data_IF_954902522069
#
_entry.id   IF_954902522069
#
_cell.length_a   1.000
_cell.length_b   1.000
_cell.length_c   1.000
_cell.angle_alpha   90.00
_cell.angle_beta   90.00
_cell.angle_gamma   90.00
#
_symmetry.space_group_name_H-M   'P 1'
#
loop_
_entity.id
_entity.type
_entity.pdbx_description
1 polymer ?
#
# COMPACT_ATOMS: atom_id res chain seq x y z
N UNK A 1 20.73 21.03 -53.72
CA UNK A 1 18.69 20.65 -53.56
C UNK A 1 18.86 19.73 -52.88
N UNK A 2 19.29 18.26 -53.45
CA UNK A 2 19.11 16.93 -52.91
C UNK A 2 19.10 16.53 -51.51
N UNK A 3 20.27 17.19 -50.42
CA UNK A 3 20.83 16.70 -49.48
C UNK A 3 19.73 17.23 -48.35
N UNK A 4 19.36 18.45 -48.31
CA UNK A 4 17.76 18.96 -47.87
C UNK A 4 16.59 18.20 -46.97
N UNK A 5 16.48 17.22 -48.52
CA UNK A 5 14.86 16.39 -48.48
C UNK A 5 15.19 15.30 -47.89
N UNK A 6 16.63 14.84 -47.93
CA UNK A 6 17.12 13.12 -47.01
C UNK A 6 16.94 13.67 -46.32
N UNK A 7 17.82 14.14 -45.46
CA UNK A 7 17.87 14.84 -44.23
C UNK A 7 16.26 15.28 -43.38
N UNK A 8 15.14 15.83 -44.09
CA UNK A 8 13.96 16.39 -43.78
C UNK A 8 13.39 14.94 -43.79
N UNK A 9 13.48 13.83 -44.83
CA UNK A 9 12.92 12.62 -44.66
C UNK A 9 13.13 11.50 -43.62
N UNK A 10 14.38 11.57 -43.25
CA UNK A 10 15.34 11.00 -42.31
C UNK A 10 14.35 11.26 -40.33
N UNK A 11 14.51 12.66 -40.59
CA UNK A 11 14.10 13.25 -39.33
C UNK A 11 12.60 13.20 -38.94
N UNK A 12 11.91 12.87 -40.35
CA UNK A 12 10.03 12.61 -40.05
C UNK A 12 10.13 11.40 -40.09
N UNK A 13 11.08 10.03 -40.88
CA UNK A 13 11.02 8.70 -40.25
C UNK A 13 11.28 8.59 -38.75
N UNK A 14 11.91 8.80 -37.94
CA UNK A 14 12.60 9.00 -37.04
C UNK A 14 11.72 9.43 -35.82
N UNK A 15 11.21 10.55 -35.87
CA UNK A 15 9.52 11.09 -35.58
C UNK A 15 8.68 10.19 -35.30
N UNK A 16 8.23 9.85 -36.24
CA UNK A 16 7.23 8.67 -36.72
C UNK A 16 7.70 7.19 -36.00
N UNK A 17 8.49 6.73 -36.17
CA UNK A 17 9.12 6.00 -35.45
C UNK A 17 8.97 6.13 -33.87
N UNK A 18 9.27 6.99 -33.69
CA UNK A 18 9.17 7.26 -31.64
C UNK A 18 8.20 7.46 -31.59
N UNK A 19 6.96 8.30 -31.96
CA UNK A 19 5.68 8.28 -32.09
C UNK A 19 5.09 6.48 -31.96
N UNK A 20 5.68 5.79 -32.91
CA UNK A 20 5.23 4.18 -32.73
C UNK A 20 5.78 3.34 -31.54
N UNK A 21 7.03 3.54 -31.07
CA UNK A 21 7.50 3.49 -30.23
C UNK A 21 6.43 3.57 -28.70
N UNK A 22 6.00 4.94 -28.50
CA UNK A 22 5.29 5.33 -27.45
C UNK A 22 4.11 4.92 -27.25
N UNK A 23 2.99 4.69 -28.81
CA UNK A 23 2.24 4.20 -28.90
C UNK A 23 2.05 2.87 -28.08
N UNK A 24 2.89 2.24 -28.73
CA UNK A 24 2.94 0.34 -28.56
C UNK A 24 3.18 0.62 -27.17
N UNK A 25 4.51 1.08 -26.19
CA UNK A 25 4.49 1.41 -24.73
C UNK A 25 3.22 1.61 -24.45
N UNK A 26 2.32 2.67 -24.53
CA UNK A 26 1.20 3.00 -24.02
C UNK A 26 0.52 2.23 -23.77
N UNK A 27 0.22 1.37 -24.96
CA UNK A 27 -0.64 0.30 -24.91
C UNK A 27 -0.56 -0.86 -24.30
N UNK A 28 0.92 -1.50 -23.79
CA UNK A 28 1.29 -2.37 -23.23
C UNK A 28 1.28 -2.14 -21.29
N UNK A 29 1.59 -1.02 -21.36
CA UNK A 29 1.25 -0.29 -19.79
C UNK A 29 -0.43 -0.23 -19.38
N UNK A 30 -1.18 0.31 -21.10
CA UNK A 30 -2.57 -0.08 -20.40
C UNK A 30 -3.22 -1.40 -20.48
N UNK A 31 -2.51 -2.50 -20.84
CA UNK A 31 -3.10 -3.93 -20.86
C UNK A 31 -2.46 -4.22 -19.12
N UNK A 32 -1.27 -3.78 -19.25
CA UNK A 32 -0.28 -4.21 -17.87
C UNK A 32 -1.55 -3.87 -16.82
N UNK A 33 -1.95 -2.24 -16.52
CA UNK A 33 -2.64 -1.90 -15.79
C UNK A 33 -4.17 -2.67 -15.62
N UNK A 34 -4.69 -2.84 -16.52
CA UNK A 34 -6.19 -3.82 -16.56
C UNK A 34 -6.23 -5.36 -16.03
N UNK A 35 -4.35 -6.13 -16.50
CA UNK A 35 -4.36 -7.20 -16.07
C UNK A 35 -4.01 -7.19 -14.00
N UNK A 36 -3.44 -5.80 -13.81
CA UNK A 36 -3.09 -6.00 -12.55
C UNK A 36 -4.91 -5.52 -11.64
N UNK A 37 -5.56 -4.91 -12.13
CA UNK A 37 -6.53 -4.28 -11.72
C UNK A 37 -7.87 -5.75 -11.73
N UNK A 38 -7.70 -6.46 -12.84
CA UNK A 38 -8.39 -7.91 -13.12
C UNK A 38 -7.59 -9.09 -11.76
N UNK A 39 -6.29 -8.98 -11.79
CA UNK A 39 -5.77 -9.91 -10.95
C UNK A 39 -6.37 -9.34 -9.15
N UNK A 40 -6.37 -8.10 -8.97
CA UNK A 40 -6.73 -7.48 -7.56
C UNK A 40 -8.00 -8.09 -7.43
N UNK A 41 -7.70 -8.39 -5.83
CA UNK A 41 -8.83 -9.31 -5.40
C UNK A 41 -8.47 -10.92 -6.04
N UNK A 42 -7.90 -11.44 -6.83
CA UNK A 42 -7.94 -12.75 -7.13
C UNK A 42 -6.38 -13.19 -5.83
N UNK A 43 -7.57 -14.44 -5.06
CA UNK A 43 -6.18 -15.19 -4.41
C UNK A 43 -4.53 -15.09 -5.05
N UNK A 44 -3.41 -14.27 -4.54
CA UNK A 44 -2.14 -14.79 -4.50
C UNK A 44 -1.90 -16.51 -4.85
N UNK A 45 -1.55 -16.81 -6.15
CA UNK A 45 -0.90 -18.09 -6.68
C UNK A 45 -0.45 -18.95 -5.16
N UNK A 46 -1.02 -20.03 -4.50
CA UNK A 46 -0.83 -20.73 -3.58
C UNK A 46 0.89 -21.11 -3.88
N UNK A 47 2.09 -20.27 -3.64
CA UNK A 47 3.54 -20.54 -3.91
C UNK A 47 3.82 -20.72 -2.16
N UNK A 48 4.63 -22.02 -2.50
CA UNK A 48 5.42 -22.62 -1.03
C UNK A 48 6.18 -21.69 -0.39
N UNK A 49 5.98 -20.58 -0.01
CA UNK A 49 6.46 -19.21 0.52
C UNK A 49 5.60 -19.76 2.18
N UNK A 50 6.97 -20.42 3.11
CA UNK A 50 6.58 -20.94 4.46
C UNK A 50 6.45 -19.10 5.14
N UNK A 51 6.92 -18.49 5.07
CA UNK A 51 6.64 -17.00 5.06
C UNK A 51 6.19 -16.13 4.39
N UNK A 52 5.45 -14.81 4.70
CA UNK A 52 5.61 -13.29 3.86
C UNK A 52 6.22 -12.28 4.75
N UNK A 53 7.03 -11.13 4.23
CA UNK A 53 7.39 -9.77 4.72
C UNK A 53 6.29 -9.44 4.46
N UNK A 54 6.14 -8.81 5.55
CA UNK A 54 4.94 -8.12 6.44
C UNK A 54 4.97 -6.60 6.50
N UNK A 55 4.16 -5.31 5.88
CA UNK A 55 4.57 -4.18 6.38
C UNK A 55 2.80 -3.98 6.88
N UNK A 56 3.03 -3.37 7.94
CA UNK A 56 2.46 -3.17 8.82
C UNK A 56 2.03 -1.56 9.15
N UNK A 57 0.89 -0.99 8.83
CA UNK A 57 1.02 0.81 8.88
C UNK A 57 0.09 0.81 9.64
N UNK A 58 0.92 1.59 10.94
CA UNK A 58 0.14 1.96 12.15
C UNK A 58 -0.21 3.30 12.01
N UNK A 59 -1.82 4.16 12.46
CA UNK A 59 -2.50 4.89 12.48
C UNK A 59 -2.61 5.23 13.95
N UNK A 60 -2.71 6.91 14.40
CA UNK A 60 -2.23 7.22 15.62
C UNK A 60 -3.79 6.97 16.37
N UNK A 61 -3.58 6.85 17.56
CA UNK A 61 -4.79 6.59 18.88
C UNK A 61 -5.44 5.08 18.54
N UNK A 62 -6.86 5.39 18.56
CA UNK A 62 -7.43 4.18 18.45
C UNK A 62 -7.03 3.10 17.30
N UNK A 63 -6.87 3.83 16.09
CA UNK A 63 -6.26 2.68 14.87
C UNK A 63 -5.05 1.75 15.24
N UNK A 64 -4.24 2.48 15.97
CA UNK A 64 -2.94 1.59 16.17
C UNK A 64 -3.33 0.50 17.59
N UNK A 65 -4.51 0.31 18.27
CA UNK A 65 -5.10 -0.38 19.17
C UNK A 65 -6.01 -1.47 18.19
N UNK A 66 -6.71 -1.10 17.02
CA UNK A 66 -7.50 -1.96 16.21
C UNK A 66 -6.48 -2.69 15.45
N UNK A 67 -5.05 -2.32 14.72
CA UNK A 67 -3.87 -2.95 14.33
C UNK A 67 -3.78 -4.21 14.98
N UNK A 68 -3.35 -3.90 16.26
CA UNK A 68 -2.69 -4.62 17.44
C UNK A 68 -3.35 -5.67 17.80
N UNK A 69 -4.40 -5.57 17.71
CA UNK A 69 -5.91 -6.72 17.91
C UNK A 69 -6.17 -7.21 16.83
N UNK A 70 -5.98 -6.64 15.53
CA UNK A 70 -5.99 -7.91 14.58
C UNK A 70 -4.73 -8.64 14.05
N UNK A 71 -3.34 -8.22 14.87
CA UNK A 71 -2.55 -8.60 14.48
C UNK A 71 -2.00 -9.83 15.97
N UNK A 72 -3.11 -9.50 16.52
CA UNK A 72 -3.02 -10.92 17.96
C UNK A 72 -3.61 -11.94 17.56
N UNK A 73 -4.55 -12.36 16.88
CA UNK A 73 -5.20 -13.17 15.95
C UNK A 73 -4.35 -13.45 14.82
N UNK A 74 -3.55 -12.67 14.19
CA UNK A 74 -2.69 -13.18 12.99
C UNK A 74 -1.88 -14.02 13.10
N UNK A 75 -1.29 -15.21 12.56
CA UNK A 75 -0.98 -16.13 12.72
C UNK A 75 0.52 -15.63 12.49
N UNK A 76 1.67 -15.87 13.45
CA UNK A 76 2.98 -14.81 13.59
C UNK A 76 3.83 -15.80 12.28
N UNK A 77 4.05 -17.00 12.09
CA UNK A 77 4.90 -17.62 11.33
C UNK A 77 5.39 -17.86 10.05
N UNK A 78 3.18 -17.25 9.88
CA UNK A 78 3.29 -16.86 8.47
C UNK A 78 3.55 -15.45 7.53
N UNK A 79 3.46 -14.71 8.71
CA UNK A 79 3.77 -12.92 8.13
C UNK A 79 4.83 -12.79 8.86
N UNK A 80 6.16 -13.24 9.18
CA UNK A 80 7.40 -12.46 9.03
C UNK A 80 8.27 -12.72 8.17
N UNK A 81 9.30 -11.95 7.91
CA UNK A 81 9.47 -10.38 8.40
C UNK A 81 8.09 -9.41 9.25
N UNK A 82 8.00 -8.97 9.87
CA UNK A 82 7.05 -7.75 10.61
C UNK A 82 8.07 -6.08 10.24
N UNK A 83 7.43 -5.59 9.55
CA UNK A 83 8.01 -3.87 9.42
C UNK A 83 6.52 -3.00 9.66
N UNK A 84 6.96 -2.54 11.37
CA UNK A 84 5.69 -1.60 11.60
C UNK A 84 6.38 0.10 11.11
N UNK A 85 5.38 0.59 10.53
CA UNK A 85 5.61 2.12 9.92
C UNK A 85 4.58 2.66 10.83
N UNK A 86 4.73 3.73 11.53
CA UNK A 86 4.67 4.90 12.43
C UNK A 86 5.03 6.05 11.63
N UNK A 87 3.22 7.48 11.56
CA UNK A 87 4.14 8.66 11.61
C UNK A 87 4.83 9.37 12.56
N UNK A 88 5.71 10.17 11.57
CA UNK A 88 7.03 10.53 12.36
C UNK A 88 6.21 11.34 13.65
N UNK A 89 5.34 11.70 13.72
CA UNK A 89 4.34 12.74 14.37
C UNK A 89 3.83 11.73 15.87
N UNK A 90 3.88 10.40 15.88
CA UNK A 90 3.64 9.58 16.64
C UNK A 90 4.19 8.70 17.15
N UNK A 91 5.17 8.55 17.55
CA UNK A 91 6.20 8.07 18.81
C UNK A 91 4.90 6.91 19.66
N UNK A 92 4.02 7.47 20.50
CA UNK A 92 3.51 6.38 20.90
C UNK A 92 3.22 5.10 20.26
N UNK A 93 2.28 5.23 19.11
CA UNK A 93 2.19 3.91 18.40
C UNK A 93 3.21 2.73 18.21
N UNK A 94 4.33 3.73 17.90
CA UNK A 94 5.57 2.97 17.82
C UNK A 94 6.25 2.12 18.84
N UNK A 95 6.07 2.53 20.23
CA UNK A 95 6.14 2.13 21.72
C UNK A 95 5.12 1.22 21.93
N UNK A 96 3.85 1.02 21.76
CA UNK A 96 2.93 0.23 21.87
C UNK A 96 2.65 -0.92 21.11
N UNK A 97 3.67 -1.30 20.03
CA UNK A 97 3.24 -1.63 18.95
C UNK A 97 5.01 -2.75 19.13
N UNK A 98 5.76 -2.08 19.59
CA UNK A 98 7.02 -2.27 20.41
C UNK A 98 6.63 -3.68 21.69
N UNK A 99 6.14 -3.17 22.30
CA UNK A 99 5.65 -4.04 23.62
C UNK A 99 4.52 -5.14 23.41
N UNK A 100 3.95 -4.86 22.23
CA UNK A 100 2.74 -5.48 21.89
C UNK A 100 4.04 -7.21 21.15
N UNK A 101 4.65 -6.70 20.37
CA UNK A 101 6.19 -7.70 20.27
C UNK A 101 6.59 -8.36 21.66
N UNK A 102 7.14 -7.50 21.91
CA UNK A 102 7.68 -8.11 23.21
C UNK A 102 6.95 -8.89 24.33
N UNK A 103 5.55 -8.49 24.46
CA UNK A 103 4.72 -9.30 25.27
C UNK A 103 4.17 -10.55 24.97
N UNK A 104 4.40 -10.94 23.89
CA UNK A 104 4.00 -12.50 22.63
C UNK A 104 5.34 -13.06 22.44
N UNK A 105 6.75 -12.45 23.05
CA UNK A 105 8.08 -13.23 22.69
C UNK A 105 7.74 -13.82 23.56
N UNK A 106 7.41 -14.70 24.28
CA UNK A 106 7.81 -15.61 25.92
C UNK A 106 7.79 -17.06 25.07
N UNK A 107 8.23 -17.03 23.71
CA UNK A 107 8.75 -18.36 23.30
C UNK A 107 10.17 -18.22 22.96
N UNK A 108 11.13 -18.51 23.82
CA UNK A 108 12.89 -18.18 23.38
C UNK A 108 13.30 -19.21 22.15
N UNK A 109 12.89 -18.91 21.12
CA UNK A 109 13.86 -19.48 19.50
C UNK A 109 13.76 -18.21 18.79
N UNK A 110 14.82 -16.96 18.75
CA UNK A 110 15.62 -16.58 17.87
C UNK A 110 14.59 -15.17 17.98
N UNK A 111 15.50 -14.49 19.17
CA UNK A 111 15.27 -13.05 19.55
C UNK A 111 15.86 -11.82 18.41
N UNK A 112 16.21 -12.30 17.61
CA UNK A 112 17.02 -11.39 16.52
C UNK A 112 16.40 -11.43 15.43
N UNK A 113 15.31 -12.04 14.80
CA UNK A 113 15.11 -12.22 12.96
C UNK A 113 13.26 -11.92 13.59
N UNK A 114 12.83 -10.49 13.21
CA UNK A 114 12.53 -9.68 11.80
C UNK A 114 11.24 -8.86 12.37
N UNK A 115 11.15 -8.23 13.42
CA UNK A 115 10.72 -6.91 13.53
C UNK A 115 11.12 -5.68 13.46
N UNK A 116 11.20 -4.98 12.23
CA UNK A 116 11.93 -3.78 12.45
C UNK A 116 10.30 -2.36 12.28
N UNK A 117 10.85 -1.54 13.00
CA UNK A 117 10.17 -0.32 13.39
C UNK A 117 11.15 1.47 12.26
N UNK A 118 10.01 1.72 11.34
CA UNK A 118 10.34 2.70 10.88
C UNK A 118 9.24 3.45 11.22
N UNK A 119 9.97 5.27 10.91
CA UNK A 119 9.01 6.32 11.20
C UNK A 119 8.93 6.27 9.25
N UNK A 120 7.80 6.90 8.88
CA UNK A 120 7.24 7.89 7.65
C UNK A 120 7.00 9.13 8.18
N UNK A 121 6.89 10.36 7.44
CA UNK A 121 6.22 11.51 6.64
C UNK A 121 4.58 11.02 6.47
N UNK A 122 3.85 12.30 7.84
CA UNK A 122 2.33 12.52 7.29
C UNK A 122 2.63 13.12 6.01
N UNK A 123 1.46 12.65 5.10
CA UNK A 123 0.89 12.96 4.19
C UNK A 123 0.62 14.84 4.10
N UNK A 124 0.02 14.51 5.21
CA UNK A 124 -1.24 16.31 5.26
C UNK A 124 -0.94 15.88 7.42
N UNK A 125 -0.45 16.77 7.77
CA UNK A 125 -1.15 17.18 9.57
C UNK A 125 -2.31 17.50 10.09
N UNK A 126 -2.75 17.50 10.80
CA UNK A 126 -4.18 18.04 11.86
C UNK A 126 -4.20 19.75 11.57
N UNK A 127 -5.03 20.24 10.69
CA UNK A 127 -5.07 21.57 10.53
C UNK A 127 -4.25 21.88 9.33
N UNK A 128 -3.62 21.20 8.72
CA UNK A 128 -2.83 21.82 7.48
C UNK A 128 -3.89 22.40 6.78
N UNK A 129 -3.70 23.17 5.55
CA UNK A 129 -4.61 24.01 4.07
C UNK A 129 -4.29 23.09 3.34
N UNK A 130 -5.01 22.77 1.95
CA UNK A 130 -5.03 21.49 1.70
C UNK A 130 -4.05 21.69 0.15
N UNK A 131 -3.47 23.01 -0.20
CA UNK A 131 -2.41 23.47 -0.74
C UNK A 131 -1.13 23.02 -0.42
N UNK A 132 -1.12 23.64 0.41
CA UNK A 132 0.36 22.89 1.04
C UNK A 132 0.45 21.40 1.38
N UNK A 133 -0.72 20.72 1.64
CA UNK A 133 -1.19 19.32 1.74
C UNK A 133 -0.44 19.00 0.80
N UNK A 134 0.01 19.53 -1.10
CA UNK A 134 0.10 18.01 -1.60
C UNK A 134 1.96 18.47 -1.15
N UNK A 135 2.77 19.75 -1.40
CA UNK A 135 3.87 19.39 -0.57
C UNK A 135 4.09 18.32 -0.07
N UNK A 136 3.65 18.15 1.59
CA UNK A 136 4.22 17.47 2.04
C UNK A 136 3.81 15.99 1.75
N UNK A 137 2.60 15.99 0.65
CA UNK A 137 2.31 14.88 0.04
C UNK A 137 3.15 13.57 -0.46
N UNK A 138 4.38 15.05 -1.69
CA UNK A 138 5.47 14.48 -2.17
C UNK A 138 5.95 13.92 -1.49
N UNK A 139 6.18 14.56 -0.53
CA UNK A 139 7.98 14.29 0.43
C UNK A 139 7.86 13.34 1.11
N UNK A 140 6.27 13.05 1.71
CA UNK A 140 6.09 11.23 2.24
C UNK A 140 5.86 10.42 0.56
N UNK A 141 5.41 10.69 -0.48
CA UNK A 141 5.83 9.87 -1.50
C UNK A 141 7.15 9.31 -1.77
N UNK A 142 7.85 10.30 -1.46
CA UNK A 142 9.82 10.22 -1.81
C UNK A 142 9.90 9.23 -1.09
N UNK A 143 9.60 9.29 0.17
CA UNK A 143 10.39 9.06 1.83
C UNK A 143 9.60 7.54 1.37
N UNK A 144 8.21 7.44 1.62
CA UNK A 144 7.64 5.99 1.39
C UNK A 144 8.17 4.98 0.26
N UNK A 145 8.66 5.54 -1.39
CA UNK A 145 8.73 5.24 -2.15
C UNK A 145 10.35 4.46 -1.57
N UNK A 146 11.40 5.30 -1.16
CA UNK A 146 12.41 4.66 -0.49
C UNK A 146 12.55 3.37 0.32
N UNK A 147 11.54 3.81 1.03
CA UNK A 147 10.95 2.31 2.32
C UNK A 147 10.54 1.56 1.41
N UNK A 148 9.87 1.45 0.54
CA UNK A 148 9.46 0.49 -0.17
C UNK A 148 10.18 -0.32 -0.89
N UNK A 149 11.24 0.21 -1.49
CA UNK A 149 12.32 0.08 -2.56
C UNK A 149 13.38 -1.13 -1.32
N UNK A 150 13.46 -0.92 0.04
CA UNK A 150 13.94 -1.09 1.06
C UNK A 150 13.60 -2.29 1.48
N UNK A 151 12.70 -2.18 2.18
CA UNK A 151 11.67 -3.00 3.12
C UNK A 151 11.40 -4.15 1.94
N UNK A 152 10.74 -4.01 0.81
CA UNK A 152 10.28 -4.62 -0.29
C UNK A 152 9.13 -5.82 0.43
N UNK A 153 8.46 -5.29 0.94
CA UNK A 153 7.04 -6.02 1.54
C UNK A 153 6.24 -6.79 0.41
N UNK A 154 6.27 -8.26 0.78
CA UNK A 154 4.88 -9.00 -0.24
C UNK A 154 3.56 -8.87 0.25
N UNK A 155 3.28 -8.46 1.32
CA UNK A 155 2.05 -8.16 1.82
C UNK A 155 2.06 -6.66 2.65
N UNK A 156 1.17 -6.10 2.60
CA UNK A 156 0.49 -4.72 3.35
C UNK A 156 -0.92 -4.73 4.16
N UNK A 157 -0.14 -4.57 5.22
CA UNK A 157 -1.46 -4.26 6.11
C UNK A 157 -1.46 -3.27 6.81
N UNK A 158 -2.93 -1.76 6.46
CA UNK A 158 -3.36 -1.12 6.75
C UNK A 158 -4.53 -0.57 7.22
N UNK A 159 -4.41 0.09 8.06
CA UNK A 159 -6.14 0.84 8.28
C UNK A 159 -6.52 2.36 8.70
N UNK A 160 -6.94 2.91 7.24
CA UNK A 160 -7.48 4.00 7.28
C UNK A 160 -6.38 5.41 7.77
N UNK A 161 -5.64 5.46 7.92
CA UNK A 161 -4.59 6.65 8.29
C UNK A 161 -4.19 7.23 6.91
N UNK A 162 -4.33 8.63 6.71
CA UNK A 162 -3.82 9.18 5.44
C UNK A 162 -2.66 8.60 5.17
N UNK A 163 -1.76 8.30 6.27
CA UNK A 163 -0.35 7.93 5.80
C UNK A 163 -0.23 6.95 4.85
N UNK A 164 -1.40 6.23 4.85
CA UNK A 164 -1.06 4.16 3.87
C UNK A 164 -1.22 4.64 2.50
N UNK A 165 -1.52 6.16 2.11
CA UNK A 165 -1.62 6.14 0.84
C UNK A 165 -0.51 6.21 -0.37
N UNK A 166 0.17 6.75 0.34
CA UNK A 166 1.73 6.83 -0.74
C UNK A 166 2.03 5.43 -0.54
N UNK A 167 1.76 4.61 0.56
CA UNK A 167 2.68 3.48 0.34
C UNK A 167 1.76 2.23 -0.57
N UNK A 168 0.75 2.61 -0.50
CA UNK A 168 -0.30 1.86 -1.07
C UNK A 168 -0.37 2.09 -3.10
N UNK A 169 -0.24 3.29 -2.99
CA UNK A 169 0.00 3.74 -4.37
C UNK A 169 1.25 3.41 -4.93
N UNK A 170 2.58 3.32 -4.47
CA UNK A 170 3.72 3.00 -4.97
C UNK A 170 3.66 1.34 -5.07
N UNK A 171 2.81 0.24 -4.18
CA UNK A 171 2.87 -0.68 -4.12
C UNK A 171 2.17 -1.16 -5.38
N UNK A 172 0.99 -0.58 -5.64
CA UNK A 172 0.43 -0.76 -6.88
C UNK A 172 0.81 -0.02 -8.33
N UNK A 173 1.80 1.17 -8.16
CA UNK A 173 2.61 1.59 -9.38
C UNK A 173 4.24 0.56 -9.71
N UNK A 174 4.40 -0.45 -8.24
CA UNK A 174 5.25 -1.58 -8.93
C UNK A 174 4.55 -2.77 -8.91
N UNK A 175 3.39 -3.22 -9.13
CA UNK A 175 2.82 -4.09 -9.74
C UNK A 175 2.50 -3.78 -11.02
N UNK A 176 1.87 -2.77 -11.51
CA UNK A 176 1.95 -2.17 -12.97
C UNK A 176 3.31 -2.21 -13.56
N UNK A 177 4.57 -1.93 -13.16
CA UNK A 177 5.76 -1.90 -13.82
C UNK A 177 6.27 -3.01 -13.81
N UNK A 178 5.62 -4.13 -12.90
CA UNK A 178 6.26 -5.77 -12.71
C UNK A 178 7.97 -5.51 -11.89
N UNK A 179 8.11 -4.65 -11.32
CA UNK A 179 8.97 -4.68 -10.62
C UNK A 179 8.46 -5.83 -8.99
N UNK A 180 7.33 -5.57 -8.76
CA UNK A 180 6.76 -6.61 -7.62
C UNK A 180 5.72 -6.66 -7.11
N UNK A 181 5.06 -8.06 -7.08
CA UNK A 181 3.82 -8.19 -6.32
C UNK A 181 3.58 -8.08 -5.00
N UNK A 182 3.12 -7.08 -4.62
CA UNK A 182 2.71 -6.49 -3.01
C UNK A 182 1.32 -6.54 -2.66
N UNK A 183 0.47 -7.98 -1.95
CA UNK A 183 -0.58 -7.76 -1.87
C UNK A 183 -0.89 -6.42 -0.58
N UNK A 184 -2.25 -5.86 -1.31
CA UNK A 184 -2.38 -4.69 -0.09
C UNK A 184 -3.84 -5.10 0.65
N UNK A 185 -3.48 -5.61 2.20
CA UNK A 185 -4.85 -5.45 2.90
C UNK A 185 -5.61 -4.08 3.30
N UNK A 186 -6.82 -3.85 2.76
CA UNK A 186 -7.15 -2.46 3.83
C UNK A 186 -8.30 -2.86 4.46
N UNK A 187 -7.82 -2.58 5.75
CA UNK A 187 -9.03 -2.69 7.10
C UNK A 187 -9.83 -1.46 7.57
N UNK A 188 -11.01 -1.23 7.13
CA UNK A 188 -11.51 -0.21 7.76
C UNK A 188 -12.01 -0.20 9.14
N UNK A 189 -11.63 1.35 9.85
CA UNK A 189 -11.89 1.09 11.07
C UNK A 189 -13.32 1.00 11.40
N UNK A 190 -13.10 0.52 12.96
CA UNK A 190 -14.85 0.23 13.11
C UNK A 190 -15.53 1.42 13.89
N UNK A 191 -15.05 2.86 13.83
CA UNK A 191 -15.67 3.88 13.64
C UNK A 191 -16.28 4.59 13.15
N UNK A 192 -16.02 3.93 11.32
CA UNK A 192 -16.74 3.93 10.37
C UNK A 192 -17.67 3.44 10.07
N UNK A 193 -19.24 3.07 10.39
CA UNK A 193 -20.37 2.49 10.82
C UNK A 193 -20.82 2.70 9.52
N UNK A 194 -21.09 4.40 8.78
CA UNK A 194 -22.01 4.82 8.21
C UNK A 194 -21.27 4.60 6.33
N UNK A 195 -20.15 5.16 6.64
CA UNK A 195 -19.80 5.58 5.05
C UNK A 195 -17.85 5.67 5.23
N UNK A 196 -17.01 4.54 4.29
CA UNK A 196 -15.70 4.85 4.38
C UNK A 196 -14.93 6.40 4.83
N UNK A 197 -13.78 5.85 5.13
CA UNK A 197 -12.93 7.34 5.42
C UNK A 197 -12.74 7.60 3.61
N UNK A 198 -11.77 8.30 4.05
CA UNK A 198 -11.37 9.39 2.55
C UNK A 198 -10.42 8.28 2.00
N UNK A 199 -9.49 7.96 2.45
CA UNK A 199 -8.70 6.90 2.51
C UNK A 199 -8.88 5.29 1.60
N UNK A 200 -10.20 5.35 2.33
CA UNK A 200 -10.80 3.74 1.87
C UNK A 200 -11.68 4.14 0.87
N UNK A 201 -12.40 5.05 0.87
CA UNK A 201 -13.03 5.34 -0.76
C UNK A 201 -11.94 5.83 -1.66
N UNK A 202 -10.69 5.87 -1.87
CA UNK A 202 -9.62 5.97 -2.41
C UNK A 202 -9.25 4.89 -2.98
N UNK A 203 -9.02 4.32 -1.96
CA UNK A 203 -8.50 2.79 -2.30
C UNK A 203 -8.88 2.15 -2.75
N UNK A 204 -10.46 1.84 -2.68
CA UNK A 204 -11.42 1.37 -3.29
C UNK A 204 -12.16 1.57 -4.71
N UNK A 205 -12.60 2.35 -4.59
CA UNK A 205 -12.30 3.10 -6.13
C UNK A 205 -11.65 3.13 -7.25
N UNK A 206 -10.73 3.46 -6.65
CA UNK A 206 -9.11 3.10 -7.58
C UNK A 206 -8.47 1.80 -7.67
N UNK A 207 -9.37 1.28 -6.98
CA UNK A 207 -8.68 -0.68 -6.98
C UNK A 207 -7.34 -1.18 -6.69
N UNK A 208 -7.29 -0.17 -5.91
CA UNK A 208 -5.62 -0.76 -5.38
C UNK A 208 -5.07 -1.56 -4.20
N UNK A 209 -6.18 -1.19 -3.32
CA UNK A 209 -6.14 -2.68 -2.34
C UNK A 209 -7.06 -3.95 -2.99
N UNK A 210 -5.91 -4.90 -2.86
CA UNK A 210 -6.50 -6.22 -3.08
C UNK A 210 -7.56 -7.18 -2.31
N UNK A 211 -7.42 -6.78 -1.11
CA UNK A 211 -8.81 -7.15 -0.39
C UNK A 211 -8.80 -6.00 1.15
N UNK A 212 -9.86 -5.70 0.54
CA UNK A 212 -10.97 -4.70 1.53
C UNK A 212 -12.05 -5.70 2.79
N UNK A 213 -11.50 -5.34 3.69
CA UNK A 213 -12.49 -5.73 4.73
C UNK A 213 -12.96 -4.29 5.56
N UNK A 214 -13.91 -4.74 6.19
CA UNK A 214 -15.27 -3.60 6.31
C UNK A 214 -15.87 -4.38 7.44
N UNK A 215 -15.57 -3.82 8.73
CA UNK A 215 -16.48 -3.99 10.30
C UNK A 215 -17.94 -4.08 10.40
N UNK A 216 -18.37 -3.42 9.75
CA UNK A 216 -19.99 -3.06 9.58
C UNK A 216 -20.92 -3.74 8.61
N UNK A 217 -22.30 -4.40 8.30
CA UNK A 217 -22.79 -5.04 7.09
C UNK A 217 -22.86 -4.14 6.56
N UNK A 218 -23.73 -2.84 6.91
CA UNK A 218 -23.98 -1.38 5.80
C UNK A 218 -23.81 -1.58 4.99
N UNK A 219 -22.12 -1.63 5.74
CA UNK A 219 -21.01 -0.56 4.70
C UNK A 219 -20.77 -2.11 3.57
N UNK A 220 -20.92 -3.61 3.67
CA UNK A 220 -20.59 -4.17 2.84
C UNK A 220 -21.83 -4.45 2.08
N UNK A 221 -23.32 -4.22 2.07
CA UNK A 221 -24.64 -3.85 1.54
C UNK A 221 -24.04 -2.93 0.68
N UNK A 222 -23.65 -1.39 0.99
CA UNK A 222 -23.08 -0.38 -0.12
C UNK A 222 -21.86 -0.48 -0.90
N UNK A 223 -21.44 -1.26 -0.10
CA UNK A 223 -19.73 -1.38 -1.52
C UNK A 223 -19.32 -3.19 -1.49
N UNK A 224 -19.96 -3.84 -2.50
CA UNK A 224 -20.07 -5.39 -2.52
C UNK A 224 -18.62 -6.07 -2.40
N UNK A 225 -17.77 -5.23 -3.10
CA UNK A 225 -16.35 -5.61 -3.35
C UNK A 225 -15.43 -5.81 -1.82
N UNK A 226 -16.28 -5.26 -0.68
CA UNK A 226 -15.77 -5.32 0.86
C UNK A 226 -16.18 -6.85 1.25
N UNK A 227 -15.13 -7.53 1.95
CA UNK A 227 -15.46 -8.51 2.77
C UNK A 227 -15.72 -8.01 4.19
N UNK A 228 -17.35 -8.75 4.41
CA UNK A 228 -17.59 -8.26 5.49
C UNK A 228 -16.60 -9.39 7.02
N UNK A 229 -16.15 -8.57 8.16
CA UNK A 229 -15.63 -9.26 9.14
C UNK A 229 -15.94 -9.55 10.50
N UNK A 230 -16.81 -8.70 10.72
CA UNK A 230 -17.41 -8.09 11.83
C UNK A 230 -16.41 -7.45 12.83
N UNK A 231 -16.66 -7.32 14.32
CA UNK A 231 -15.80 -6.47 15.49
C UNK A 231 -14.40 -7.53 14.96
N UNK A 232 -13.39 -6.84 14.63
CA UNK A 232 -12.01 -7.41 15.16
C UNK A 232 -11.49 -6.30 16.29
N UNK A 233 -12.05 -5.26 16.95
CA UNK A 233 -11.33 -5.15 18.48
C UNK A 233 -12.56 -6.06 19.52
#
# INVERSE_FOLDING_TARGET
>A
MEDNYCCFYSKMVSKCSIGLVLISLAIVLMVRVLYVIYRCGKPLPKGASRSFSTLIVLGSGGHTAEMLSLLSVLRKDRFAPRFYIAAATDNMSLQKARSFEDSVAEKPVVKEASSQFTQIYRSREVGQSYVTSVWTTIVAIVHALWLMVRIRPQVILCNGPGTCIPLCVIAFLFKVLGIRWSSIFYVESVARVKKLSLSGLLLYHLKIADQFFVQWPQLQKKYPRAHYVGCLM
#
